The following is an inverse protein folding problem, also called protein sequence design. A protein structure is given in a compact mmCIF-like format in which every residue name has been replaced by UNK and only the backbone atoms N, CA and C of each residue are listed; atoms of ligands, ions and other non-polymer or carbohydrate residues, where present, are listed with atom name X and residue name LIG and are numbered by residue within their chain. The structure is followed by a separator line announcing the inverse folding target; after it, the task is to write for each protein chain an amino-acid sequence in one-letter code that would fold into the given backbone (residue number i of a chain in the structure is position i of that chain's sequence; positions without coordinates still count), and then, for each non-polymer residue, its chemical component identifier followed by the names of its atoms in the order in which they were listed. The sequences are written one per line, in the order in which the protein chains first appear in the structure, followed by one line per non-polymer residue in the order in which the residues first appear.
data_IF_446311328852
#
_entry.id   IF_446311328852
#
_cell.length_a   1.000
_cell.length_b   1.000
_cell.length_c   1.000
_cell.angle_alpha   90.00
_cell.angle_beta   90.00
_cell.angle_gamma   90.00
#
_symmetry.space_group_name_H-M   'P 1'
#
loop_
_entity.id
_entity.type
_entity.pdbx_description
1 polymer ?
#
# COMPACT_ATOMS: atom_id res chain seq x y z
N UNK A 1 37.22 32.98 56.50
CA UNK A 1 38.32 33.06 55.68
C UNK A 1 37.78 32.59 54.06
N UNK A 2 37.49 33.53 53.24
CA UNK A 2 36.94 33.26 51.73
C UNK A 2 37.85 33.72 50.66
N UNK A 3 37.91 33.00 49.72
CA UNK A 3 39.18 32.96 49.17
C UNK A 3 38.91 32.98 47.95
N UNK A 4 38.22 34.51 47.48
CA UNK A 4 37.86 35.04 45.76
C UNK A 4 39.16 34.66 44.78
N UNK A 5 39.18 34.00 43.95
CA UNK A 5 40.15 33.43 43.16
C UNK A 5 39.64 34.54 41.81
N UNK A 6 40.60 35.05 41.37
CA UNK A 6 40.36 36.26 40.51
C UNK A 6 40.58 35.10 38.67
N UNK A 7 39.28 35.16 38.09
CA UNK A 7 39.36 34.71 36.86
C UNK A 7 39.67 35.52 36.32
N UNK A 8 40.59 34.98 35.26
CA UNK A 8 41.43 36.04 34.15
C UNK A 8 40.85 36.38 33.17
N UNK A 9 40.84 37.49 32.99
CA UNK A 9 40.27 38.55 31.73
C UNK A 9 40.32 37.48 30.44
N UNK A 10 41.24 36.98 29.88
CA UNK A 10 41.53 36.44 28.72
C UNK A 10 40.99 35.29 28.61
N UNK A 11 40.36 34.56 29.65
CA UNK A 11 39.06 33.75 29.28
C UNK A 11 37.61 33.83 29.15
N UNK A 12 37.56 34.86 29.64
CA UNK A 12 35.83 35.68 29.43
C UNK A 12 36.08 35.69 27.74
N UNK A 13 37.30 36.58 27.30
CA UNK A 13 37.25 36.89 25.86
C UNK A 13 37.12 35.73 24.81
N UNK A 14 37.46 34.32 24.86
CA UNK A 14 37.25 33.22 24.11
C UNK A 14 36.07 32.65 24.65
N UNK A 15 35.21 32.51 24.96
CA UNK A 15 33.67 31.85 25.45
C UNK A 15 33.00 32.95 24.32
N UNK A 16 33.20 34.28 24.62
CA UNK A 16 32.37 35.08 23.98
C UNK A 16 32.36 35.33 22.63
N UNK A 17 33.57 34.58 21.55
CA UNK A 17 33.85 34.22 20.60
C UNK A 17 33.24 33.21 19.58
N UNK A 18 33.57 32.16 21.07
CA UNK A 18 33.01 30.64 20.42
C UNK A 18 31.85 30.70 20.22
N UNK A 19 30.81 31.79 21.52
CA UNK A 19 29.47 31.55 21.36
C UNK A 19 28.91 32.28 20.26
N UNK A 20 29.63 33.87 20.05
CA UNK A 20 28.85 34.11 18.69
C UNK A 20 29.23 33.33 17.57
N UNK A 21 30.21 32.39 17.19
CA UNK A 21 30.91 31.50 16.05
C UNK A 21 29.44 30.29 16.13
N UNK A 22 28.98 30.19 16.81
CA UNK A 22 27.91 28.81 17.25
C UNK A 22 26.61 29.69 16.72
N UNK A 23 26.46 30.87 17.26
CA UNK A 23 25.18 31.84 16.38
C UNK A 23 25.09 31.96 15.21
N UNK A 24 26.31 32.07 14.86
CA UNK A 24 26.47 32.26 13.39
C UNK A 24 25.93 31.30 12.08
N UNK A 25 26.86 30.07 12.68
CA UNK A 25 26.71 28.69 12.07
C UNK A 25 25.17 28.60 12.43
N UNK A 26 24.53 28.74 13.15
CA UNK A 26 22.96 28.56 13.37
C UNK A 26 21.97 28.99 12.33
N UNK A 27 22.57 30.28 12.22
CA UNK A 27 21.42 31.12 11.24
C UNK A 27 22.02 30.83 10.01
N UNK A 28 23.19 30.27 9.80
CA UNK A 28 23.23 29.52 8.44
C UNK A 28 22.80 28.95 7.94
N UNK A 29 22.42 27.78 8.83
CA UNK A 29 21.80 26.24 8.32
C UNK A 29 20.05 26.39 8.87
N UNK A 30 19.48 27.03 9.02
CA UNK A 30 18.68 27.65 8.90
C UNK A 30 17.90 28.17 7.99
N UNK A 31 18.50 29.41 7.45
CA UNK A 31 18.42 29.49 6.14
C UNK A 31 18.47 28.89 4.71
N UNK A 32 19.56 27.93 5.07
CA UNK A 32 19.46 26.90 4.06
C UNK A 32 18.77 25.78 3.69
N UNK A 33 18.17 25.57 5.04
CA UNK A 33 17.06 24.51 5.27
C UNK A 33 15.59 24.63 4.73
N UNK A 34 15.35 25.78 5.13
CA UNK A 34 13.86 26.95 4.68
C UNK A 34 14.10 27.27 3.03
N UNK A 35 15.12 27.37 2.59
CA UNK A 35 14.92 27.24 1.15
C UNK A 35 14.88 26.31 0.37
N UNK A 36 15.22 24.89 0.79
CA UNK A 36 14.62 24.01 0.55
C UNK A 36 13.71 23.28 0.46
N UNK A 37 12.83 23.59 1.96
CA UNK A 37 11.72 23.57 2.35
C UNK A 37 10.62 24.27 1.19
N UNK A 38 10.96 25.02 0.72
CA UNK A 38 10.08 26.30 0.10
C UNK A 38 10.40 25.42 -1.33
N UNK A 39 11.35 24.65 -2.05
CA UNK A 39 11.23 24.17 -3.56
C UNK A 39 10.63 23.11 -3.36
N UNK A 40 10.92 22.57 -2.01
CA UNK A 40 10.09 21.25 -2.04
C UNK A 40 8.65 21.22 -2.46
N UNK A 41 7.46 22.22 -1.36
CA UNK A 41 6.53 23.11 -1.39
C UNK A 41 5.93 23.01 -2.63
N UNK A 42 7.10 23.88 -3.17
CA UNK A 42 6.57 24.30 -4.96
C UNK A 42 6.66 23.27 -5.93
N UNK A 43 7.61 22.12 -6.05
CA UNK A 43 7.52 21.03 -6.58
C UNK A 43 6.38 20.55 -6.97
N UNK A 44 6.18 20.11 -5.54
CA UNK A 44 4.71 19.46 -4.83
C UNK A 44 3.46 19.60 -5.26
N UNK A 45 3.51 21.21 -4.95
CA UNK A 45 2.32 21.83 -5.24
C UNK A 45 2.32 21.96 -7.12
N UNK A 46 3.13 21.88 -7.80
CA UNK A 46 3.07 21.89 -9.12
C UNK A 46 3.03 20.62 -9.58
N UNK A 47 3.57 19.58 -8.83
CA UNK A 47 2.97 17.64 -9.45
C UNK A 47 1.47 18.13 -9.26
N UNK A 48 1.22 18.59 -7.72
CA UNK A 48 -0.37 18.73 -7.20
C UNK A 48 -1.24 18.90 -8.61
N UNK A 49 -0.75 20.18 -8.97
CA UNK A 49 -1.50 21.14 -9.81
C UNK A 49 -2.01 19.86 -11.28
N UNK A 50 -0.67 19.73 -11.94
CA UNK A 50 -0.40 18.94 -12.96
C UNK A 50 -1.40 17.52 -12.77
N UNK A 51 -1.26 16.69 -12.02
CA UNK A 51 -2.34 15.79 -11.85
C UNK A 51 -3.81 16.16 -11.88
N UNK A 52 -4.24 17.39 -11.18
CA UNK A 52 -5.56 17.94 -11.17
C UNK A 52 -6.25 18.38 -12.26
N UNK A 53 -5.18 18.91 -13.70
CA UNK A 53 -6.14 19.45 -15.23
C UNK A 53 -6.77 18.26 -15.55
N UNK A 54 -7.09 16.94 -15.90
CA UNK A 54 -6.92 15.70 -16.75
C UNK A 54 -8.36 15.32 -16.15
N UNK A 55 -8.37 15.26 -14.88
CA UNK A 55 -9.55 14.89 -14.04
C UNK A 55 -10.84 14.40 -14.09
N UNK A 56 -11.57 14.62 -14.98
CA UNK A 56 -13.22 14.37 -15.18
C UNK A 56 -13.70 13.81 -15.41
N UNK A 57 -14.24 12.94 -14.18
CA UNK A 57 -15.16 11.58 -14.27
C UNK A 57 -14.88 9.93 -14.23
N UNK A 58 -14.85 10.11 -13.10
CA UNK A 58 -15.42 8.79 -12.39
C UNK A 58 -14.94 7.60 -10.89
N UNK A 59 -16.09 7.16 -10.09
CA UNK A 59 -15.57 6.34 -8.81
C UNK A 59 -14.72 5.25 -8.93
N UNK A 60 -13.84 5.28 -7.71
CA UNK A 60 -12.33 4.74 -8.33
C UNK A 60 -11.62 3.85 -6.91
N UNK A 61 -10.74 3.20 -7.25
CA UNK A 61 -10.06 2.19 -5.88
C UNK A 61 -8.41 1.74 -6.64
N UNK A 62 -7.89 1.29 -5.81
CA UNK A 62 -6.56 0.92 -6.30
C UNK A 62 -5.91 -0.43 -6.14
N UNK A 63 -4.98 -0.71 -7.16
CA UNK A 63 -4.36 -1.89 -7.19
C UNK A 63 -3.48 -1.74 -6.21
N UNK A 64 -2.91 -2.79 -5.14
CA UNK A 64 -2.16 -3.12 -3.92
C UNK A 64 -0.39 -3.11 -4.59
N UNK A 65 0.39 -1.52 -3.99
CA UNK A 65 1.46 -1.54 -4.35
C UNK A 65 2.65 -2.73 -4.15
N UNK A 66 3.85 -2.60 -4.79
CA UNK A 66 4.65 -3.63 -4.44
C UNK A 66 5.49 -3.03 -2.72
N UNK A 67 5.67 -3.79 -2.06
CA UNK A 67 5.85 -5.49 -2.10
C UNK A 67 4.93 -6.33 -1.80
N UNK A 68 3.61 -5.49 -1.23
CA UNK A 68 2.21 -5.91 -0.28
C UNK A 68 2.02 -7.53 -1.01
N UNK A 69 1.79 -7.89 -3.17
CA UNK A 69 1.46 -8.88 -3.12
C UNK A 69 1.74 -10.24 -2.64
N UNK A 70 3.35 -10.12 -2.16
CA UNK A 70 3.89 -11.15 -1.89
C UNK A 70 3.71 -11.66 -0.62
N UNK A 71 3.19 -10.44 0.04
CA UNK A 71 2.80 -11.04 1.45
C UNK A 71 1.62 -11.12 2.12
N UNK A 72 0.95 -11.49 0.96
CA UNK A 72 -1.13 -12.08 1.38
C UNK A 72 -1.73 -10.57 0.38
N UNK A 73 -1.48 -9.31 -0.03
CA UNK A 73 -2.37 -8.57 -0.13
C UNK A 73 -3.13 -8.88 -1.42
N UNK A 74 -4.39 -8.43 -1.37
CA UNK A 74 -5.33 -8.66 -2.44
C UNK A 74 -4.45 -7.90 -3.78
N UNK A 75 -4.42 -8.50 -5.40
CA UNK A 75 -3.58 -8.02 -6.35
C UNK A 75 -4.19 -8.15 -7.99
N UNK A 76 -5.55 -7.75 -7.38
CA UNK A 76 -6.43 -7.63 -8.60
C UNK A 76 -6.20 -6.46 -8.82
N UNK A 77 -6.24 -6.47 -10.41
CA UNK A 77 -6.69 -5.21 -11.15
C UNK A 77 -8.02 -4.43 -11.07
N UNK A 78 -7.86 -3.01 -11.31
CA UNK A 78 -8.84 -2.10 -10.54
C UNK A 78 -9.85 -2.43 -11.87
N UNK A 79 -10.87 -2.60 -12.19
CA UNK A 79 -12.04 -2.88 -12.86
C UNK A 79 -12.06 -1.34 -13.53
N UNK A 80 -12.05 -0.04 -12.96
CA UNK A 80 -12.95 1.25 -13.49
C UNK A 80 -11.17 2.14 -13.18
N UNK A 81 -11.52 3.46 -13.56
CA UNK A 81 -10.13 4.17 -13.54
C UNK A 81 -10.44 5.06 -11.91
N UNK A 82 -9.49 5.27 -11.46
CA UNK A 82 -8.86 5.88 -10.14
C UNK A 82 -7.63 6.64 -9.80
N UNK A 83 -8.07 7.00 -8.65
CA UNK A 83 -6.77 8.04 -7.65
C UNK A 83 -6.82 7.78 -6.66
N UNK A 84 -5.77 6.78 -6.09
CA UNK A 84 -5.70 6.74 -4.89
C UNK A 84 -4.23 7.18 -3.80
N UNK A 85 -4.49 7.60 -2.79
CA UNK A 85 -3.53 7.66 -2.24
C UNK A 85 -3.91 7.16 -0.80
N UNK A 86 -2.39 5.90 0.11
CA UNK A 86 -2.87 5.39 0.94
C UNK A 86 -1.70 5.08 2.17
N UNK A 87 -1.59 4.49 2.86
CA UNK A 87 -0.52 4.08 3.65
C UNK A 87 -0.80 2.47 4.05
N UNK A 88 0.19 1.97 3.40
CA UNK A 88 0.04 0.29 3.41
C UNK A 88 1.49 0.22 4.59
N UNK A 89 1.03 -1.12 5.11
CA UNK A 89 1.41 -1.24 6.28
C UNK A 89 2.56 -2.75 6.23
N UNK A 90 3.57 -3.43 5.85
CA UNK A 90 3.83 -4.65 6.03
C UNK A 90 4.91 -4.70 6.82
N UNK A 91 5.38 -6.10 7.36
CA UNK A 91 6.62 -6.24 8.38
C UNK A 91 7.28 -7.21 7.96
N UNK A 92 8.44 -7.77 8.12
CA UNK A 92 9.22 -8.78 7.80
C UNK A 92 10.17 -9.03 8.97
N UNK A 93 10.35 -10.19 9.44
CA UNK A 93 10.87 -10.63 10.47
C UNK A 93 11.88 -12.00 9.88
N UNK A 94 12.95 -11.76 9.96
CA UNK A 94 14.53 -12.65 9.48
C UNK A 94 13.88 -13.87 10.41
N UNK A 95 13.76 -14.02 11.12
CA UNK A 95 13.71 -15.63 11.90
C UNK A 95 12.32 -16.16 12.57
N UNK A 96 12.21 -17.58 12.08
CA UNK A 96 11.18 -18.00 12.65
C UNK A 96 11.01 -18.24 13.54
N UNK A 97 9.66 -19.48 13.84
CA UNK A 97 8.93 -19.07 15.34
C UNK A 97 10.07 -20.34 16.33
N UNK A 98 10.77 -20.96 15.87
CA UNK A 98 12.30 -21.82 16.60
C UNK A 98 13.47 -21.06 16.42
N UNK A 99 13.70 -19.52 15.53
CA UNK A 99 14.71 -19.21 16.38
C UNK A 99 15.33 -19.18 14.65
N UNK A 100 15.35 -19.81 13.66
CA UNK A 100 16.28 -20.21 12.05
C UNK A 100 15.84 -18.77 11.61
N UNK A 101 17.40 -18.32 10.80
CA UNK A 101 16.91 -17.47 9.86
C UNK A 101 16.07 -17.72 8.50
N UNK A 102 15.31 -17.11 8.62
CA UNK A 102 14.16 -17.56 7.34
C UNK A 102 15.49 -17.48 5.68
N UNK A 103 16.30 -15.91 5.93
CA UNK A 103 17.21 -15.70 4.95
C UNK A 103 18.29 -15.46 5.32
N UNK A 104 19.12 -15.81 4.07
CA UNK A 104 20.85 -15.89 5.11
C UNK A 104 21.00 -14.29 4.01
N UNK A 105 20.36 -13.18 3.45
CA UNK A 105 20.79 -11.81 3.56
C UNK A 105 19.96 -11.28 3.84
N UNK A 106 18.88 -11.27 4.87
CA UNK A 106 18.19 -10.30 5.54
C UNK A 106 18.77 -10.55 6.41
N UNK A 107 19.75 -9.71 7.28
CA UNK A 107 19.84 -9.95 8.90
C UNK A 107 19.05 -9.21 9.65
N UNK A 108 18.08 -8.41 8.92
CA UNK A 108 17.61 -6.83 9.98
C UNK A 108 15.95 -7.56 9.91
N UNK A 109 15.17 -7.04 10.80
CA UNK A 109 13.80 -7.09 10.84
C UNK A 109 13.14 -5.79 10.03
N UNK A 110 12.14 -5.56 8.73
CA UNK A 110 12.23 -5.11 7.43
C UNK A 110 11.12 -4.57 8.03
N UNK A 111 10.86 -3.09 8.08
CA UNK A 111 9.14 -2.42 7.76
C UNK A 111 9.01 -1.97 6.30
N UNK A 112 7.96 -2.53 5.75
CA UNK A 112 7.46 -1.72 4.86
C UNK A 112 6.18 -0.62 4.55
N UNK A 113 6.41 0.39 5.63
CA UNK A 113 5.10 1.51 5.86
C UNK A 113 5.15 2.24 4.85
N UNK A 114 4.38 1.69 3.25
CA UNK A 114 4.95 2.75 2.20
C UNK A 114 3.11 3.42 2.47
N UNK A 115 3.51 5.24 2.47
CA UNK A 115 2.98 6.08 1.79
C UNK A 115 2.59 6.13 0.25
N UNK A 116 1.32 5.46 -0.17
CA UNK A 116 1.11 5.29 -1.54
C UNK A 116 0.43 6.09 -1.98
N UNK A 117 0.18 6.05 -3.45
CA UNK A 117 0.03 6.91 -4.60
C UNK A 117 -0.46 5.62 -5.91
N UNK A 118 -1.70 5.85 -6.36
CA UNK A 118 -1.73 4.81 -7.66
C UNK A 118 -2.88 5.60 -8.05
N UNK A 119 -2.42 5.56 -9.48
CA UNK A 119 -3.68 5.89 -10.49
C UNK A 119 -3.54 5.07 -11.69
N UNK A 120 -5.03 4.43 -11.71
CA UNK A 120 -5.56 3.76 -12.89
C UNK A 120 -6.32 4.36 -13.67
N UNK A 121 -6.25 3.98 -15.13
CA UNK A 121 -7.11 4.66 -16.26
C UNK A 121 -7.59 3.72 -17.08
N UNK A 122 -8.47 3.50 -17.33
CA UNK A 122 -9.60 2.78 -18.21
C UNK A 122 -9.78 3.65 -19.81
N UNK A 123 -9.24 3.40 -20.85
CA UNK A 123 -8.86 3.85 -21.96
C UNK A 123 -10.01 3.80 -22.56
N UNK A 124 -11.10 5.03 -23.40
CA UNK A 124 -11.70 4.70 -24.26
C UNK A 124 -11.10 4.92 -25.59
N UNK A 125 -12.14 5.38 -26.60
CA UNK A 125 -11.96 5.13 -28.35
C UNK A 125 -11.59 3.59 -28.57
N UNK A 126 -9.99 3.78 -29.30
CA UNK A 126 -9.27 2.96 -30.12
C UNK A 126 -8.82 1.85 -29.01
N UNK A 127 -8.62 2.28 -27.63
CA UNK A 127 -8.03 1.29 -26.51
C UNK A 127 -8.99 1.16 -25.47
N UNK A 128 -10.55 1.08 -26.08
CA UNK A 128 -11.81 0.62 -24.97
C UNK A 128 -11.36 -0.85 -24.99
N UNK A 129 -11.42 -0.90 -23.64
CA UNK A 129 -10.86 -1.80 -23.30
C UNK A 129 -9.46 -2.50 -22.46
N UNK A 130 -8.94 -1.47 -22.52
CA UNK A 130 -7.17 -1.20 -22.07
C UNK A 130 -7.45 -0.38 -21.21
N UNK A 131 -6.47 -0.57 -19.49
CA UNK A 131 -6.31 0.42 -18.63
C UNK A 131 -4.94 0.13 -18.10
N UNK A 132 -4.58 1.61 -17.93
CA UNK A 132 -3.13 1.49 -17.33
C UNK A 132 -2.89 1.67 -15.87
N UNK A 133 -1.88 1.28 -15.25
CA UNK A 133 -1.75 1.64 -13.55
C UNK A 133 -0.89 2.08 -13.64
N UNK A 134 -0.15 3.17 -12.86
CA UNK A 134 1.30 3.59 -12.12
C UNK A 134 0.96 3.86 -10.76
N UNK A 135 1.81 3.35 -9.77
CA UNK A 135 1.64 3.11 -8.48
C UNK A 135 3.13 3.46 -7.95
N UNK A 136 2.74 4.47 -6.78
CA UNK A 136 4.74 5.44 -6.55
C UNK A 136 3.88 5.12 -5.08
N UNK A 137 5.30 4.28 -4.14
CA UNK A 137 5.67 4.24 -2.53
C UNK A 137 6.67 4.85 -2.32
N UNK A 138 6.77 5.50 -1.09
CA UNK A 138 7.96 5.82 -0.09
C UNK A 138 7.84 5.90 1.38
N UNK A 139 8.76 4.94 2.08
CA UNK A 139 8.10 5.36 3.32
C UNK A 139 9.90 5.30 3.81
N UNK A 140 10.03 5.39 5.23
CA UNK A 140 11.26 5.22 6.37
C UNK A 140 10.69 3.17 6.17
N UNK A 141 11.96 3.16 6.42
CA UNK A 141 12.03 1.29 6.09
C UNK A 141 11.82 0.91 8.32
N UNK A 142 11.97 1.58 8.97
CA UNK A 142 11.10 0.66 10.65
C UNK A 142 10.48 0.13 10.66
N UNK A 143 9.91 -0.84 11.60
CA UNK A 143 9.57 -1.79 12.36
C UNK A 143 8.21 -0.95 12.71
N UNK A 144 8.26 0.15 12.78
CA UNK A 144 6.85 0.95 13.63
C UNK A 144 6.62 1.35 12.71
N UNK A 145 4.90 1.92 12.24
CA UNK A 145 3.99 1.37 13.43
C UNK A 145 3.62 -0.03 13.33
N UNK A 146 3.79 -0.73 12.46
CA UNK A 146 3.70 -2.04 12.18
C UNK A 146 3.84 -3.41 13.08
N UNK A 147 5.19 -2.87 14.10
CA UNK A 147 5.63 -3.80 15.16
C UNK A 147 4.83 -3.75 16.43
N UNK A 148 3.91 -2.36 16.60
CA UNK A 148 3.55 -2.03 18.20
C UNK A 148 1.67 -2.76 17.31
N UNK A 149 1.45 -2.65 16.40
CA UNK A 149 0.32 -3.29 15.97
C UNK A 149 0.10 -4.62 15.92
N UNK A 150 1.41 -5.30 15.67
CA UNK A 150 1.35 -7.11 15.56
C UNK A 150 1.58 -7.03 16.97
N UNK A 151 2.45 -6.72 17.86
CA UNK A 151 2.84 -7.37 19.11
C UNK A 151 1.96 -6.74 20.38
N UNK A 152 1.42 -5.53 20.33
CA UNK A 152 0.89 -4.80 21.30
C UNK A 152 -0.61 -5.09 21.16
N UNK A 153 -1.31 -5.02 19.85
CA UNK A 153 -2.91 -4.99 19.75
C UNK A 153 -2.98 -6.69 19.41
N UNK A 154 -2.92 -7.18 18.38
CA UNK A 154 -2.80 -8.34 17.89
C UNK A 154 -2.64 -9.78 18.53
N UNK A 155 -1.54 -9.62 18.97
CA UNK A 155 -0.97 -10.68 19.71
C UNK A 155 -1.02 -11.06 21.15
N UNK A 156 -1.12 -9.55 21.53
CA UNK A 156 -1.95 -9.12 22.48
C UNK A 156 -3.29 -9.57 22.93
N UNK A 157 -4.44 -8.64 22.00
CA UNK A 157 -5.60 -9.78 22.31
C UNK A 157 -5.61 -10.77 21.94
N UNK A 158 -4.58 -11.67 21.17
CA UNK A 158 -4.77 -13.25 21.19
C UNK A 158 -4.22 -14.24 21.79
N UNK A 159 -3.58 -13.57 22.73
CA UNK A 159 -2.35 -14.32 23.61
C UNK A 159 -0.76 -14.39 23.12
N UNK A 160 -0.71 -14.55 22.03
CA UNK A 160 0.08 -14.87 20.99
C UNK A 160 1.61 -14.58 21.77
N UNK A 161 3.20 -15.24 21.96
CA UNK A 161 3.95 -14.62 21.69
C UNK A 161 4.36 -13.12 21.10
N UNK A 162 5.63 -12.79 21.65
CA UNK A 162 5.87 -11.27 21.01
C UNK A 162 6.83 -11.58 19.82
N UNK A 163 6.51 -11.21 18.21
CA UNK A 163 7.36 -11.20 17.56
C UNK A 163 9.06 -9.98 17.93
N UNK A 164 10.16 -11.45 17.82
CA UNK A 164 10.94 -10.47 17.86
C UNK A 164 11.56 -9.44 17.16
N UNK A 165 12.17 -8.17 17.25
CA UNK A 165 13.16 -7.42 16.06
C UNK A 165 14.65 -7.64 16.55
N UNK A 166 14.73 -7.89 14.84
CA UNK A 166 16.64 -7.57 15.41
C UNK A 166 16.81 -7.04 14.08
N UNK A 167 17.52 -5.74 14.93
CA UNK A 167 18.04 -4.77 14.49
C UNK A 167 17.57 -4.66 13.19
N UNK A 168 16.35 -3.02 13.58
CA UNK A 168 15.21 -3.02 12.22
C UNK A 168 16.26 -1.71 11.29
N UNK A 169 15.90 -2.44 10.30
CA UNK A 169 16.55 -1.64 9.34
C UNK A 169 16.25 0.14 9.23
N UNK A 170 16.76 1.06 9.17
CA UNK A 170 16.37 3.08 9.01
C UNK A 170 16.63 3.20 7.84
N UNK A 171 16.32 2.93 6.77
CA UNK A 171 16.36 3.98 5.30
C UNK A 171 15.46 4.37 4.93
N UNK A 172 15.26 4.79 4.02
CA UNK A 172 13.96 5.20 3.33
C UNK A 172 13.57 4.18 1.92
N UNK A 173 12.90 3.31 1.68
CA UNK A 173 12.82 2.20 0.41
C UNK A 173 11.39 2.74 -0.07
N UNK A 174 11.73 3.01 -1.41
CA UNK A 174 10.60 3.61 -2.51
C UNK A 174 10.24 2.35 -3.89
N UNK A 175 9.12 1.92 -3.91
CA UNK A 175 8.55 1.45 -5.08
C UNK A 175 7.86 2.39 -5.87
N UNK A 176 8.58 1.92 -7.35
CA UNK A 176 7.25 2.43 -8.50
C UNK A 176 6.74 0.87 -9.19
N UNK A 177 5.50 0.74 -9.08
CA UNK A 177 4.80 -0.15 -10.15
C UNK A 177 4.52 0.38 -11.26
N UNK A 178 3.62 -0.46 -12.57
CA UNK A 178 2.95 -0.04 -13.64
C UNK A 178 2.36 -1.04 -13.94
N UNK A 179 1.31 -1.14 -14.86
CA UNK A 179 0.58 -2.03 -15.37
C UNK A 179 0.24 -1.60 -16.62
N UNK A 180 -0.24 -2.54 -17.79
CA UNK A 180 -1.28 -2.62 -18.87
C UNK A 180 -2.10 -3.41 -18.49
N UNK A 181 -3.78 -3.63 -18.67
CA UNK A 181 -4.43 -4.68 -18.56
C UNK A 181 -5.46 -4.32 -19.30
N UNK A 182 -5.55 -5.69 -20.33
CA UNK A 182 -7.37 -5.74 -20.75
C UNK A 182 -8.28 -6.74 -20.68
N UNK A 183 -9.22 -5.76 -20.73
CA UNK A 183 -10.44 -6.14 -19.85
C UNK A 183 -11.38 -7.13 -20.86
N UNK A 184 -12.11 -7.93 -21.08
CA UNK A 184 -12.77 -8.89 -21.76
C UNK A 184 -14.02 -9.08 -21.31
N UNK A 185 -15.23 -8.39 -22.08
CA UNK A 185 -16.62 -9.12 -21.29
C UNK A 185 -16.69 -10.50 -21.71
N UNK A 186 -17.30 -10.86 -20.51
CA UNK A 186 -18.09 -12.12 -20.18
C UNK A 186 -19.69 -12.08 -19.93
N UNK A 187 -19.97 -11.72 -20.97
CA UNK A 187 -21.83 -10.88 -20.72
C UNK A 187 -21.48 -9.31 -20.68
N UNK A 188 -22.06 -8.57 -19.97
CA UNK A 188 -22.24 -7.55 -19.23
C UNK A 188 -22.41 -7.90 -17.60
N UNK A 189 -21.45 -7.75 -16.77
CA UNK A 189 -19.89 -6.60 -16.87
C UNK A 189 -18.78 -7.23 -16.94
N UNK A 190 -18.16 -6.53 -17.34
CA UNK A 190 -16.63 -6.88 -18.02
C UNK A 190 -15.99 -7.64 -16.85
N UNK A 191 -15.55 -8.81 -16.95
CA UNK A 191 -14.26 -9.61 -15.70
C UNK A 191 -14.10 -10.28 -15.94
N UNK A 192 -13.32 -10.78 -17.27
CA UNK A 192 -12.20 -11.13 -17.50
C UNK A 192 -11.22 -10.19 -18.01
N UNK A 193 -9.60 -10.29 -17.38
CA UNK A 193 -8.89 -9.18 -17.57
C UNK A 193 -7.66 -10.42 -17.66
N UNK A 194 -6.16 -10.10 -18.75
CA UNK A 194 -4.96 -10.19 -18.55
C UNK A 194 -4.35 -8.94 -18.97
N UNK A 195 -3.08 -9.38 -18.27
CA UNK A 195 -2.02 -8.05 -18.58
C UNK A 195 -0.92 -8.11 -18.12
N UNK A 196 -0.08 -7.33 -18.45
CA UNK A 196 1.60 -6.92 -17.75
C UNK A 196 1.70 -6.13 -17.06
N UNK A 197 2.92 -6.11 -16.17
CA UNK A 197 3.57 -5.33 -15.37
C UNK A 197 5.01 -5.27 -14.59
N UNK A 198 5.00 -4.40 -14.23
CA UNK A 198 6.78 -4.08 -13.68
C UNK A 198 6.64 -3.71 -11.95
N UNK A 199 7.46 -3.98 -11.29
CA UNK A 199 7.51 -3.51 -9.90
C UNK A 199 8.93 -3.08 -9.92
N UNK A 200 9.27 -1.76 -9.41
CA UNK A 200 10.79 -1.26 -9.59
C UNK A 200 11.13 -0.75 -8.34
N UNK A 201 12.01 -0.44 -7.64
CA UNK A 201 12.35 0.01 -6.42
C UNK A 201 13.48 -0.29 -5.80
N UNK A 202 13.91 0.10 -4.47
CA UNK A 202 14.80 -0.22 -3.57
C UNK A 202 14.44 -1.82 -3.02
N UNK A 203 13.36 -2.22 -2.98
CA UNK A 203 13.10 -3.68 -2.15
C UNK A 203 13.27 -4.94 -3.35
N UNK A 204 12.91 -4.51 -4.05
CA UNK A 204 13.27 -5.87 -5.70
C UNK A 204 13.16 -5.47 -7.12
N UNK A 205 12.97 -6.04 -7.93
CA UNK A 205 12.80 -5.20 -8.86
C UNK A 205 11.73 -7.10 -10.05
N UNK A 206 10.84 -6.41 -9.96
CA UNK A 206 9.68 -8.18 -10.84
C UNK A 206 9.15 -6.88 -12.12
N UNK A 207 9.14 -8.18 -13.45
CA UNK A 207 8.22 -7.72 -14.15
C UNK A 207 7.18 -9.48 -14.00
N UNK A 208 5.74 -9.03 -14.23
CA UNK A 208 4.69 -10.31 -13.91
C UNK A 208 4.01 -9.85 -15.38
N UNK A 209 3.64 -10.91 -15.57
CA UNK A 209 2.26 -11.27 -15.97
C UNK A 209 0.81 -12.01 -15.40
N UNK A 210 0.07 -11.15 -15.43
CA UNK A 210 -1.48 -11.43 -14.75
C UNK A 210 -2.55 -12.00 -15.73
N UNK A 211 -3.37 -12.85 -15.48
CA UNK A 211 -4.87 -13.00 -15.77
C UNK A 211 -5.78 -13.46 -14.95
N UNK A 212 -7.17 -13.52 -15.33
CA UNK A 212 -8.42 -13.79 -14.31
C UNK A 212 -9.37 -13.37 -15.08
N UNK A 213 -10.72 -13.28 -13.27
CA UNK A 213 -12.41 -13.17 -13.06
C UNK A 213 -11.79 -12.11 -12.12
N UNK A 214 -12.62 -11.12 -12.57
CA UNK A 214 -12.65 -10.51 -11.32
C UNK A 214 -14.36 -10.06 -11.39
N UNK A 215 -14.90 -10.45 -10.16
CA UNK A 215 -16.20 -10.05 -9.54
C UNK A 215 -17.17 -10.26 -10.30
N UNK A 216 -17.14 -11.55 -10.68
CA UNK A 216 -18.10 -12.02 -12.00
C UNK A 216 -19.25 -12.40 -10.55
N UNK A 217 -20.17 -12.44 -11.10
CA UNK A 217 -21.68 -12.15 -10.05
C UNK A 217 -21.95 -13.70 -9.82
N UNK A 218 -22.20 -14.62 -9.13
CA UNK A 218 -22.57 -15.43 -8.95
C UNK A 218 -23.81 -15.98 -8.57
N UNK A 219 -24.39 -15.03 -7.56
CA UNK A 219 -25.50 -14.41 -7.39
C UNK A 219 -26.39 -13.26 -7.81
N UNK A 220 -26.82 -12.49 -8.76
CA UNK A 220 -27.64 -11.51 -8.84
C UNK A 220 -27.76 -10.49 -8.08
N UNK A 221 -28.71 -11.09 -6.88
CA UNK A 221 -29.52 -10.52 -5.38
C UNK A 221 -29.18 -11.60 -4.43
N UNK A 222 -28.84 -11.20 -3.46
CA UNK A 222 -28.50 -12.13 -2.40
C UNK A 222 -29.45 -11.58 -1.54
N UNK A 223 -29.55 -10.15 -1.18
CA UNK A 223 -30.63 -9.51 -0.55
C UNK A 223 -31.04 -8.10 -1.15
N UNK A 224 -32.17 -7.87 -1.04
CA UNK A 224 -32.67 -6.46 -1.38
C UNK A 224 -33.57 -5.95 -0.08
N UNK A 225 -33.32 -4.56 0.13
CA UNK A 225 -33.64 -3.98 0.98
C UNK A 225 -32.94 -2.87 1.45
N UNK A 226 -33.24 -2.44 3.11
CA UNK A 226 -33.05 -1.48 3.49
C UNK A 226 -30.98 -0.76 3.09
N UNK A 227 -30.09 -1.72 2.84
CA UNK A 227 -28.70 -1.96 2.52
C UNK A 227 -28.78 -2.07 0.56
N UNK A 228 -29.59 -1.79 0.12
CA UNK A 228 -30.14 -2.04 -1.42
C UNK A 228 -29.56 -3.36 -1.91
N UNK A 229 -29.48 -3.93 -3.01
CA UNK A 229 -29.39 -4.75 -4.09
C UNK A 229 -28.04 -5.40 -3.49
N UNK A 230 -27.93 -6.49 -2.85
CA UNK A 230 -26.48 -7.04 -2.01
C UNK A 230 -26.43 -8.16 -3.56
N UNK A 231 -25.02 -8.20 -3.32
CA UNK A 231 -24.92 -9.34 -5.02
C UNK A 231 -23.47 -10.21 -3.85
N UNK A 232 -23.49 -11.62 -4.24
CA UNK A 232 -22.24 -12.37 -4.49
C UNK A 232 -21.40 -12.25 -5.53
N UNK A 233 -19.88 -12.38 -5.50
CA UNK A 233 -19.15 -12.06 -6.77
C UNK A 233 -17.87 -12.82 -6.06
N UNK A 234 -17.31 -13.70 -7.42
CA UNK A 234 -16.40 -14.42 -6.97
C UNK A 234 -15.18 -13.82 -8.09
N UNK A 235 -13.93 -13.85 -7.84
CA UNK A 235 -13.00 -13.50 -8.09
C UNK A 235 -11.72 -14.55 -8.23
N UNK A 236 -10.89 -14.19 -9.67
CA UNK A 236 -9.76 -15.69 -9.27
C UNK A 236 -8.14 -14.66 -10.18
N UNK A 237 -6.97 -14.83 -9.17
CA UNK A 237 -6.51 -13.94 -10.59
C UNK A 237 -4.97 -15.08 -10.39
N UNK A 238 -4.55 -15.53 -11.61
CA UNK A 238 -3.15 -16.42 -11.53
C UNK A 238 -2.06 -14.87 -12.17
N UNK A 239 -0.79 -15.17 -11.09
CA UNK A 239 0.30 -14.24 -11.61
C UNK A 239 1.43 -14.81 -12.05
N UNK A 240 2.33 -14.88 -12.84
CA UNK A 240 4.00 -15.06 -13.18
C UNK A 240 4.55 -13.98 -13.34
N UNK A 241 5.80 -14.45 -12.60
CA UNK A 241 6.38 -13.09 -12.38
C UNK A 241 8.20 -13.39 -12.44
N UNK A 242 8.74 -12.74 -13.04
CA UNK A 242 10.49 -12.42 -12.78
C UNK A 242 10.91 -11.79 -11.83
N UNK A 243 11.98 -11.77 -11.44
CA UNK A 243 12.57 -11.32 -9.98
C UNK A 243 14.00 -11.18 -10.42
N UNK A 244 14.41 -10.34 -9.97
CA UNK A 244 15.46 -9.83 -9.62
C UNK A 244 15.83 -8.58 -8.56
N UNK A 245 17.05 -9.10 -7.81
CA UNK A 245 17.40 -8.52 -6.39
C UNK A 245 17.12 -7.12 -6.40
N UNK A 246 16.91 -6.63 -5.38
CA UNK A 246 16.98 -4.90 -4.70
C UNK A 246 18.53 -4.68 -3.82
N UNK A 247 18.03 -3.41 -3.14
CA UNK A 247 18.99 -2.88 -2.34
C UNK A 247 18.41 -3.77 -1.08
N UNK A 248 17.52 -4.15 -0.54
CA UNK A 248 16.86 -4.50 0.35
C UNK A 248 17.13 -5.75 0.81
N UNK A 249 16.44 -6.33 -0.46
CA UNK A 249 16.51 -8.15 -0.81
C UNK A 249 18.00 -8.28 -1.97
N UNK A 250 18.63 -8.78 -1.19
CA UNK A 250 19.72 -9.03 -2.19
C UNK A 250 19.76 -10.69 -2.96
N UNK A 251 19.03 -11.23 -2.41
CA UNK A 251 18.66 -12.95 -3.07
C UNK A 251 16.92 -13.03 -3.10
N UNK A 252 16.62 -13.21 -4.40
CA UNK A 252 15.23 -13.07 -4.73
C UNK A 252 15.26 -15.13 -5.53
N UNK A 253 14.42 -15.31 -5.33
CA UNK A 253 13.48 -16.21 -6.59
C UNK A 253 13.18 -15.63 -7.77
N UNK A 254 14.31 -16.05 -8.84
CA UNK A 254 13.92 -15.38 -10.64
C UNK A 254 12.90 -15.42 -10.91
N UNK A 255 12.08 -16.17 -10.79
CA UNK A 255 10.46 -16.49 -10.95
C UNK A 255 9.24 -17.09 -9.78
N UNK A 256 8.56 -16.51 -9.91
CA UNK A 256 7.64 -16.82 -8.98
C UNK A 256 6.07 -17.09 -9.43
N UNK A 257 5.15 -18.09 -9.10
CA UNK A 257 3.68 -17.78 -9.43
C UNK A 257 3.03 -17.83 -8.26
N UNK A 258 1.59 -17.17 -8.31
CA UNK A 258 0.77 -16.66 -7.30
C UNK A 258 -0.64 -16.97 -8.02
N UNK A 259 -1.32 -17.34 -6.94
CA UNK A 259 -3.03 -17.98 -7.65
C UNK A 259 -3.62 -16.89 -5.90
N UNK A 260 -4.77 -16.38 -6.79
CA UNK A 260 -5.50 -15.67 -5.51
C UNK A 260 -7.13 -16.01 -5.64
N UNK A 261 -8.00 -16.71 -5.36
CA UNK A 261 -9.30 -17.22 -5.40
C UNK A 261 -9.81 -15.96 -4.43
N UNK A 262 -11.02 -15.37 -4.60
CA UNK A 262 -11.49 -14.30 -3.68
C UNK A 262 -13.15 -14.43 -3.92
N UNK A 263 -14.02 -14.33 -2.77
CA UNK A 263 -15.12 -13.56 -2.79
C UNK A 263 -15.53 -12.51 -1.91
N UNK A 264 -16.69 -11.67 -3.32
CA UNK A 264 -17.14 -10.43 -2.29
C UNK A 264 -18.62 -10.46 -2.36
N UNK A 265 -19.03 -9.48 -1.49
CA UNK A 265 -20.23 -9.43 -0.92
C UNK A 265 -20.52 -8.17 -0.86
N UNK A 266 -21.60 -7.61 -1.68
CA UNK A 266 -21.63 -5.77 -1.55
C UNK A 266 -22.73 -5.60 -2.94
N UNK A 267 -22.77 -4.39 -2.49
CA UNK A 267 -23.70 -3.50 -3.13
C UNK A 267 -22.88 -2.93 -4.48
N UNK A 268 -23.47 -3.13 -5.70
CA UNK A 268 -22.47 -2.23 -7.02
C UNK A 268 -23.74 -1.93 -7.83
N UNK A 269 -22.38 -0.56 -8.89
CA UNK A 269 -23.33 -0.08 -9.80
C UNK A 269 -22.46 -0.39 -11.12
N UNK A 270 -23.14 -0.88 -12.19
CA UNK A 270 -22.51 -0.95 -13.33
C UNK A 270 -22.61 -0.13 -14.05
N UNK A 271 -21.46 0.64 -14.68
CA UNK A 271 -21.53 1.27 -15.67
C UNK A 271 -22.03 1.35 -17.15
N UNK A 272 -21.81 1.94 -17.96
CA UNK A 272 -22.51 2.16 -19.37
C UNK A 272 -21.29 1.02 -20.20
N UNK A 273 -20.10 1.59 -19.53
CA UNK A 273 -18.80 0.87 -19.63
C UNK A 273 -18.51 -0.05 -19.52
N UNK A 274 -19.57 -1.25 -18.72
CA UNK A 274 -19.30 -2.32 -18.07
C UNK A 274 -18.66 -2.64 -17.27
N UNK A 275 -18.16 -1.34 -16.66
CA UNK A 275 -16.92 -1.34 -15.29
C UNK A 275 -18.19 -1.33 -13.99
N UNK A 276 -17.96 -2.30 -13.22
CA UNK A 276 -18.45 -2.54 -11.85
C UNK A 276 -17.73 -1.98 -10.77
N UNK A 277 -18.27 -0.79 -10.21
CA UNK A 277 -18.29 0.03 -9.01
C UNK A 277 -18.59 -0.29 -8.05
N UNK A 278 -18.12 -0.76 -7.14
CA UNK A 278 -18.72 -1.07 -5.36
C UNK A 278 -19.42 -0.37 -4.87
N UNK A 279 -20.40 0.68 -4.59
CA UNK A 279 -20.70 1.41 -3.33
C UNK A 279 -20.32 1.05 -2.06
N UNK A 280 -19.94 -0.25 -1.41
CA UNK A 280 -19.70 -1.28 -0.44
C UNK A 280 -19.43 -2.61 -0.43
N UNK A 281 -18.35 -3.00 -0.49
CA UNK A 281 -17.93 -4.36 -0.39
C UNK A 281 -17.16 -4.60 0.33
N UNK A 282 -17.15 -6.05 0.96
CA UNK A 282 -16.47 -7.08 2.25
C UNK A 282 -15.78 -8.25 1.32
N UNK A 283 -14.87 -8.34 0.89
CA UNK A 283 -13.96 -9.19 -0.20
C UNK A 283 -13.43 -9.90 1.16
N UNK A 284 -12.90 -11.21 0.64
CA UNK A 284 -12.34 -12.08 0.98
C UNK A 284 -11.38 -13.28 0.09
N UNK A 285 -9.74 -13.11 0.31
CA UNK A 285 -9.13 -13.77 -0.54
C UNK A 285 -8.05 -14.74 0.48
N UNK A 286 -7.85 -15.45 -0.80
CA UNK A 286 -6.96 -16.74 -0.55
C UNK A 286 -5.77 -16.57 -1.03
N UNK A 287 -4.38 -16.87 -0.77
CA UNK A 287 -3.28 -16.17 -1.54
C UNK A 287 -2.06 -17.18 -1.64
N UNK A 288 -1.86 -18.26 -2.80
CA UNK A 288 -0.99 -19.02 -2.67
C UNK A 288 0.13 -18.88 -3.58
N UNK A 289 1.38 -18.23 -2.97
CA UNK A 289 2.32 -17.49 -3.38
C UNK A 289 3.49 -19.05 -3.41
N UNK A 290 4.35 -18.93 -4.45
CA UNK A 290 5.33 -19.77 -4.44
C UNK A 290 6.40 -19.51 -3.71
N UNK A 291 6.32 -18.35 -3.65
CA UNK A 291 7.29 -17.93 -2.81
C UNK A 291 8.44 -16.96 -3.56
N UNK A 292 8.99 -15.67 -2.63
CA UNK A 292 9.68 -14.28 -3.16
C UNK A 292 11.59 -14.94 -2.42
N UNK A 293 10.82 -15.13 -1.43
CA UNK A 293 12.26 -15.54 -0.74
C UNK A 293 13.07 -17.00 -0.65
N UNK A 294 13.95 -17.07 -0.57
CA UNK A 294 15.16 -18.22 -0.54
C UNK A 294 15.68 -18.25 0.64
N UNK A 295 15.92 -19.47 1.03
CA UNK A 295 16.79 -19.85 1.92
C UNK A 295 18.40 -19.98 1.65
N UNK A 296 18.88 -20.21 2.77
CA UNK A 296 20.77 -20.35 2.48
C UNK A 296 21.17 -21.52 1.15
N UNK A 297 20.20 -22.47 0.85
CA UNK A 297 20.06 -23.05 -0.01
C UNK A 297 19.83 -22.96 -1.86
N UNK A 298 19.01 -21.78 -1.47
CA UNK A 298 18.55 -21.07 -3.01
C UNK A 298 17.21 -21.91 -2.92
N UNK A 299 16.66 -22.46 -2.18
CA UNK A 299 15.27 -22.97 -2.00
C UNK A 299 13.60 -21.66 -1.47
N UNK A 300 12.85 -21.84 -2.17
CA UNK A 300 12.40 -20.91 -2.02
C UNK A 300 11.31 -21.77 -0.91
N UNK A 301 10.52 -20.72 -0.77
CA UNK A 301 9.43 -20.95 0.34
C UNK A 301 7.79 -20.85 0.04
N UNK A 302 7.07 -21.62 -0.44
CA UNK A 302 5.86 -21.32 -0.49
C UNK A 302 4.81 -21.05 0.59
N UNK A 303 4.00 -20.14 0.03
CA UNK A 303 3.16 -19.47 1.25
C UNK A 303 1.64 -19.36 1.38
N UNK A 304 0.68 -19.69 2.51
CA UNK A 304 -0.62 -19.25 1.69
C UNK A 304 -0.90 -18.37 3.23
N UNK A 305 -1.59 -17.38 2.40
CA UNK A 305 -2.32 -16.18 3.45
C UNK A 305 -3.12 -15.93 2.72
N UNK A 306 -4.03 -14.98 3.61
CA UNK A 306 -5.26 -14.81 3.57
C UNK A 306 -5.58 -13.47 3.68
N UNK A 307 -6.37 -12.74 3.07
CA UNK A 307 -6.89 -11.16 2.73
C UNK A 307 -8.15 -10.92 3.56
N UNK A 308 -8.04 -10.17 4.06
CA UNK A 308 -9.78 -8.98 3.64
C UNK A 308 -9.62 -8.02 3.66
N UNK A 309 -10.76 -7.52 2.67
CA UNK A 309 -11.38 -6.20 2.39
C UNK A 309 -12.38 -5.38 2.85
N UNK A 310 -12.66 -4.08 3.46
CA UNK A 310 -13.43 -3.71 3.91
C UNK A 310 -13.60 -2.06 2.87
N UNK A 311 -14.59 -2.20 2.08
CA UNK A 311 -14.78 -0.48 1.72
C UNK A 311 -15.90 -0.22 1.39
N UNK A 312 -15.86 0.97 1.87
CA UNK A 312 -17.38 1.83 1.97
C UNK A 312 -16.76 3.57 1.42
N UNK A 313 -18.03 3.47 0.17
CA UNK A 313 -17.65 4.99 -0.79
C UNK A 313 -16.35 5.28 -1.10
N UNK A 314 -15.33 6.11 -0.96
CA UNK A 314 -14.18 6.27 -1.32
C UNK A 314 -12.70 5.66 -0.10
N UNK A 315 -13.26 5.29 1.04
CA UNK A 315 -12.50 4.98 1.78
C UNK A 315 -12.28 3.39 1.25
N UNK A 316 -11.10 2.14 1.68
CA UNK A 316 -11.18 1.15 1.60
C UNK A 316 -10.09 0.67 2.23
N UNK A 317 -10.19 -0.23 3.56
CA UNK A 317 -9.12 -0.90 4.71
C UNK A 317 -9.10 -2.82 3.93
N UNK A 318 -7.91 -2.96 4.09
CA UNK A 318 -7.82 -4.16 3.59
C UNK A 318 -6.55 -4.72 4.95
N UNK A 319 -6.48 -5.85 5.07
CA UNK A 319 -5.47 -6.40 5.92
C UNK A 319 -5.71 -8.10 5.51
N UNK A 320 -3.84 -8.76 5.60
CA UNK A 320 -3.65 -9.82 5.24
C UNK A 320 -2.58 -10.24 6.21
N UNK A 321 -2.77 -11.99 6.19
CA UNK A 321 -1.97 -12.79 7.11
C UNK A 321 -1.57 -13.63 6.70
N UNK A 322 -0.48 -14.64 6.82
CA UNK A 322 -0.14 -16.07 6.79
C UNK A 322 -0.24 -16.74 7.41
N UNK A 323 -1.41 -16.61 8.36
CA UNK A 323 -1.32 -17.76 9.54
C UNK A 323 -2.52 -18.94 8.85
N UNK A 324 -2.05 -19.16 7.25
CA UNK A 324 -2.63 -20.09 6.98
C UNK A 324 -1.92 -21.50 6.66
N UNK A 325 -0.53 -20.79 6.89
CA UNK A 325 0.67 -22.17 6.58
C UNK A 325 1.00 -22.44 8.13
N UNK A 326 1.17 -23.84 8.39
CA UNK A 326 1.26 -23.98 9.30
C UNK A 326 1.57 -23.23 10.88
N UNK A 327 0.88 -23.48 11.64
CA UNK A 327 0.64 -22.25 12.66
C UNK A 327 1.76 -22.01 13.67
N UNK A 328 2.42 -23.57 13.97
CA UNK A 328 3.47 -23.32 14.82
C UNK A 328 4.69 -24.04 14.62
N UNK A 329 5.27 -24.15 14.13
CA UNK A 329 6.53 -24.67 13.69
C UNK A 329 7.83 -23.72 13.13
N UNK A 330 6.89 -22.74 11.81
CA UNK A 330 7.35 -21.95 11.06
C UNK A 330 7.66 -20.49 11.53
N UNK A 331 6.69 -19.68 12.45
CA UNK A 331 6.42 -19.18 12.33
C UNK A 331 6.08 -18.04 14.07
N UNK A 332 6.76 -17.18 13.75
CA UNK A 332 5.56 -16.49 15.22
C UNK A 332 4.99 -16.02 15.82
N UNK A 333 4.41 -16.43 14.64
CA UNK A 333 2.29 -16.12 14.27
C UNK A 333 2.23 -15.15 13.43
N UNK A 334 0.70 -14.87 12.97
CA UNK A 334 0.44 -14.36 11.93
C UNK A 334 1.29 -13.08 12.02
N UNK A 335 1.76 -12.52 10.49
CA UNK A 335 2.44 -11.60 9.98
C UNK A 335 1.54 -10.85 9.79
N UNK A 336 0.97 -9.47 10.07
CA UNK A 336 -0.14 -8.67 9.72
C UNK A 336 0.41 -7.67 8.75
N UNK A 337 0.21 -7.44 7.85
CA UNK A 337 -0.29 -6.62 6.80
C UNK A 337 -1.25 -5.62 6.62
N UNK A 338 -1.08 -4.66 6.67
CA UNK A 338 -2.96 -3.46 6.21
C UNK A 338 -2.57 -2.07 5.86
N UNK A 339 -3.41 -2.48 4.40
CA UNK A 339 -3.52 -0.62 4.04
C UNK A 339 -5.07 -0.53 4.03
N UNK A 340 -4.59 1.12 4.19
CA UNK A 340 -5.93 2.22 4.03
C UNK A 340 -6.17 3.19 2.99
N UNK A 341 -6.56 3.13 2.39
CA UNK A 341 -6.83 4.15 1.00
C UNK A 341 -7.83 5.20 0.70
N UNK A 342 -7.66 5.71 0.11
CA UNK A 342 -9.02 7.23 0.08
C UNK A 342 -8.74 7.15 -1.58
N UNK A 343 -9.30 6.83 -2.34
CA UNK A 343 -9.72 7.51 -3.61
C UNK A 343 -10.33 9.00 -3.47
N UNK A 344 -9.62 9.87 -4.38
CA UNK A 344 -9.60 11.39 -4.53
C UNK A 344 -11.19 11.60 -5.92
N UNK A 345 -11.19 10.55 -6.58
CA UNK A 345 -12.11 10.47 -7.43
C UNK A 345 -13.13 10.64 -6.59
N UNK A 346 -13.76 9.65 -6.10
CA UNK A 346 -14.78 9.39 -5.31
C UNK A 346 -15.11 10.40 -4.29
N UNK A 347 -14.31 10.94 -3.66
CA UNK A 347 -14.44 12.18 -2.89
C UNK A 347 -14.99 13.62 -3.51
N UNK A 348 -14.21 13.80 -4.46
CA UNK A 348 -14.55 14.83 -5.02
C UNK A 348 -15.93 14.85 -6.02
N UNK A 349 -16.33 13.75 -6.48
CA UNK A 349 -17.69 13.28 -7.25
C UNK A 349 -18.74 13.38 -6.04
N UNK A 350 -18.40 13.18 -4.22
CA UNK A 350 -19.69 13.08 -3.67
C UNK A 350 -19.63 14.58 -3.30
N UNK A 351 -17.94 15.57 -2.88
CA UNK A 351 -18.54 16.59 -2.82
C UNK A 351 -18.77 17.57 -4.32
N UNK A 352 -18.58 17.38 -5.58
CA UNK A 352 -19.70 17.97 -6.53
C UNK A 352 -21.34 17.31 -6.52
N UNK A 353 -21.86 16.69 -5.81
CA UNK A 353 -22.96 15.76 -5.57
C UNK A 353 -23.38 17.00 -4.55
N UNK A 354 -23.03 17.34 -3.43
CA UNK A 354 -23.38 18.06 -2.39
C UNK A 354 -23.68 19.26 -3.24
N UNK A 355 -22.79 19.51 -4.02
CA UNK A 355 -22.96 21.29 -4.26
C UNK A 355 -23.73 21.36 -5.47
N UNK A 356 -24.31 20.29 -6.04
CA UNK A 356 -25.42 20.60 -7.05
C UNK A 356 -26.69 20.39 -6.76
N UNK A 357 -26.90 19.83 -4.98
CA UNK A 357 -28.10 19.74 -4.77
C UNK A 357 -27.97 20.28 -3.00
N UNK A 358 -28.25 21.26 -3.11
CA UNK A 358 -28.15 22.55 -1.60
C UNK A 358 -29.50 21.65 -0.80
N UNK A 359 -29.38 20.79 -0.07
CA UNK A 359 -30.69 20.49 0.80
C UNK A 359 -32.07 21.64 0.87
N UNK A 360 -32.63 21.06 0.64
CA UNK A 360 -34.03 22.37 0.35
C UNK A 360 -34.47 22.92 2.27
N UNK A 361 -33.65 22.84 3.06
CA UNK A 361 -33.91 23.35 4.53
C UNK A 361 -32.96 24.74 4.69
N UNK A 362 -32.75 25.64 3.52
CA UNK A 362 -32.05 27.14 3.64
C UNK A 362 -33.26 28.05 3.39
N UNK A 363 -34.65 27.49 3.68
CA UNK A 363 -35.32 28.73 3.31
C UNK A 363 -36.11 28.89 5.03
N UNK A 364 -35.37 30.43 5.39
CA UNK A 364 -36.23 30.25 6.90
C UNK A 364 -35.19 31.61 7.65
N UNK A 365 -34.28 31.98 7.00
CA UNK A 365 -33.85 33.42 8.12
C UNK A 365 -33.62 34.49 7.10
N UNK A 366 -34.67 35.32 6.46
CA UNK A 366 -35.03 36.46 6.04
C UNK A 366 -35.52 37.13 7.50
#
# INVERSE_FOLDING_TARGET
MVRIMPISATQRFRDIKEAHARVVGTRRQTRRSRWVTRRLIHFLSMCLSVGLVGLFHSLAWSESPAPSVHWGAMAFPDQYSTLTGGLTLNRFTPTDGLGNKYDSTVGNTLGFNLITMSWTHHWGGFLQGWSTNLTAGVSPTGDEPTQYLQNKVVHQLRQLPTVPTVDPRRETDAMIDGSITRWFPLFRPKVIFAGAGFSVGTIYQQGFLRAGIRRMPITPTLYSGSWGDVSARASVLGRISYQDNGAVLHSVRRTAGLVQPSIAFGQYVTTETGETIPTWEIEVALVWDSGIFVNTTGQSQEHFAWAIAGSCGPVRLETWNDSMGNIAERDYGPTYGATLTLDVFRVWNMIQGFRSNPTTNQSGAS
#
